data_IF_058093991378
#
_entry.id   IF_058093991378
#
_cell.length_a   1.000
_cell.length_b   1.000
_cell.length_c   1.000
_cell.angle_alpha   90.00
_cell.angle_beta   90.00
_cell.angle_gamma   90.00
#
_symmetry.space_group_name_H-M   'P 1'
#
loop_
_entity.id
_entity.type
_entity.pdbx_description
1 polymer ?
#
# COMPACT_ATOMS: atom_id res chain seq x y z
N UNK A 1 53.15 -94.05 -1.09
CA UNK A 1 53.76 -92.94 -0.98
C UNK A 1 52.71 -92.34 -2.32
N UNK A 2 51.20 -91.71 -1.81
CA UNK A 2 50.68 -91.41 -3.22
C UNK A 2 51.52 -90.23 -4.17
N UNK A 3 52.09 -90.29 -5.12
CA UNK A 3 52.01 -89.57 -6.42
C UNK A 3 51.01 -88.44 -5.99
N UNK A 4 51.54 -87.29 -5.55
CA UNK A 4 50.85 -85.97 -5.84
C UNK A 4 51.25 -85.07 -7.26
N UNK A 5 50.37 -85.96 -7.92
CA UNK A 5 50.71 -85.65 -9.46
C UNK A 5 49.66 -84.47 -9.56
N UNK A 6 50.53 -83.72 -10.27
CA UNK A 6 49.76 -82.34 -11.07
C UNK A 6 49.20 -82.47 -12.25
N UNK A 7 48.05 -82.70 -12.31
CA UNK A 7 47.16 -82.46 -13.43
C UNK A 7 46.66 -81.22 -14.03
N UNK A 8 47.39 -80.81 -15.23
CA UNK A 8 46.92 -79.28 -15.91
C UNK A 8 45.53 -79.40 -16.61
N UNK A 9 44.73 -78.62 -16.04
CA UNK A 9 43.51 -78.26 -16.78
C UNK A 9 43.07 -77.51 -17.82
N UNK A 10 43.12 -77.98 -18.84
CA UNK A 10 42.98 -77.34 -20.45
C UNK A 10 44.61 -76.66 -20.51
N UNK A 11 45.49 -77.55 -20.60
CA UNK A 11 46.94 -77.18 -20.79
C UNK A 11 46.84 -78.10 -22.22
N UNK A 12 47.07 -77.32 -23.28
CA UNK A 12 47.50 -77.66 -24.62
C UNK A 12 49.11 -77.85 -24.97
N UNK A 13 49.29 -79.66 -25.15
CA UNK A 13 50.83 -79.91 -25.10
C UNK A 13 51.68 -78.80 -25.97
N UNK A 14 51.50 -77.94 -26.98
CA UNK A 14 51.87 -77.18 -27.82
C UNK A 14 52.01 -75.96 -27.03
N UNK A 15 51.12 -75.49 -25.56
CA UNK A 15 51.04 -74.47 -24.80
C UNK A 15 51.85 -75.13 -23.79
N UNK A 16 52.84 -76.49 -23.66
CA UNK A 16 53.32 -76.72 -22.70
C UNK A 16 54.52 -75.51 -22.58
N UNK A 17 55.16 -74.87 -21.27
CA UNK A 17 56.39 -74.27 -20.98
C UNK A 17 57.77 -75.26 -20.92
N UNK A 18 57.69 -76.25 -20.59
CA UNK A 18 58.49 -77.16 -20.61
C UNK A 18 58.91 -77.90 -22.13
N UNK A 19 58.06 -78.12 -23.22
CA UNK A 19 58.06 -78.34 -24.49
C UNK A 19 58.63 -77.44 -25.10
N UNK A 20 58.37 -75.84 -25.29
CA UNK A 20 58.73 -74.72 -25.49
C UNK A 20 60.02 -74.38 -24.66
N UNK A 21 60.67 -74.55 -23.39
CA UNK A 21 62.01 -74.08 -23.06
C UNK A 21 63.08 -75.62 -24.00
N UNK A 22 62.42 -77.14 -24.01
CA UNK A 22 63.62 -77.72 -24.73
C UNK A 22 63.40 -77.51 -26.36
N UNK A 23 62.41 -76.79 -27.07
CA UNK A 23 62.48 -76.29 -28.46
C UNK A 23 63.01 -75.57 -29.06
N UNK A 24 62.98 -74.23 -27.82
CA UNK A 24 63.25 -72.91 -28.25
C UNK A 24 64.57 -72.33 -27.37
N UNK A 25 64.83 -73.33 -26.00
CA UNK A 25 66.06 -73.29 -25.15
C UNK A 25 66.10 -71.58 -24.54
N UNK A 26 64.89 -71.16 -24.52
CA UNK A 26 64.97 -70.18 -23.44
C UNK A 26 63.33 -70.06 -22.69
N UNK A 27 63.25 -69.09 -21.91
CA UNK A 27 62.39 -69.70 -20.50
C UNK A 27 60.93 -68.98 -21.04
N UNK A 28 60.39 -70.09 -20.64
CA UNK A 28 58.87 -69.83 -21.02
C UNK A 28 58.13 -70.03 -19.45
N UNK A 29 56.80 -69.02 -19.55
CA UNK A 29 55.95 -69.34 -18.60
C UNK A 29 54.82 -69.25 -19.04
N UNK A 30 53.41 -69.80 -18.36
CA UNK A 30 52.18 -69.61 -18.91
C UNK A 30 51.40 -69.68 -17.31
N UNK A 31 50.27 -69.04 -17.39
CA UNK A 31 49.73 -69.06 -16.29
C UNK A 31 48.64 -70.36 -16.97
N UNK A 32 48.38 -71.59 -16.39
CA UNK A 32 47.26 -72.16 -16.25
C UNK A 32 46.91 -72.91 -14.88
N UNK A 33 45.64 -73.68 -14.82
CA UNK A 33 44.97 -74.12 -13.57
C UNK A 33 45.65 -75.85 -13.55
N UNK A 34 45.41 -76.42 -12.67
CA UNK A 34 46.07 -77.54 -12.35
C UNK A 34 44.99 -78.42 -11.07
N UNK A 35 45.01 -79.13 -10.77
CA UNK A 35 44.40 -79.83 -10.00
C UNK A 35 45.79 -80.94 -9.11
N UNK A 36 46.05 -79.78 -8.27
CA UNK A 36 46.95 -81.02 -6.90
C UNK A 36 46.17 -81.85 -6.03
N UNK A 37 46.10 -83.26 -6.33
CA UNK A 37 45.47 -83.38 -5.20
C UNK A 37 43.55 -83.49 -4.99
N UNK A 38 43.13 -83.55 -3.93
CA UNK A 38 41.73 -82.50 -4.25
C UNK A 38 41.36 -81.15 -4.73
N UNK A 39 42.81 -80.30 -4.85
CA UNK A 39 42.27 -78.67 -4.75
C UNK A 39 42.38 -77.83 -6.47
N UNK A 40 41.83 -77.67 -7.12
CA UNK A 40 41.95 -76.98 -8.01
C UNK A 40 42.55 -75.36 -7.65
N UNK A 41 44.34 -75.43 -8.47
CA UNK A 41 44.95 -74.56 -8.46
C UNK A 41 45.45 -73.58 -9.17
N UNK A 42 45.34 -72.26 -9.21
CA UNK A 42 45.81 -71.41 -10.53
C UNK A 42 47.02 -71.22 -10.30
N UNK A 43 48.03 -71.75 -11.54
CA UNK A 43 49.71 -71.58 -11.23
C UNK A 43 49.92 -70.94 -12.38
N UNK A 44 51.38 -70.69 -12.11
CA UNK A 44 52.05 -69.95 -12.76
C UNK A 44 53.28 -70.80 -13.09
N UNK A 45 53.02 -71.95 -14.55
CA UNK A 45 54.17 -72.88 -14.54
C UNK A 45 55.06 -71.87 -15.65
N UNK A 46 56.27 -71.91 -14.59
CA UNK A 46 57.72 -71.41 -15.69
C UNK A 46 58.98 -72.75 -15.96
N UNK A 47 59.23 -72.67 -16.94
CA UNK A 47 59.99 -73.66 -17.53
C UNK A 47 61.77 -73.38 -17.89
N UNK A 48 62.49 -73.47 -17.17
CA UNK A 48 63.63 -73.18 -17.62
C UNK A 48 64.84 -73.80 -18.25
N UNK A 49 65.04 -73.44 -19.44
CA UNK A 49 65.94 -74.57 -19.70
C UNK A 49 67.63 -74.80 -19.15
N UNK A 50 68.15 -75.86 -19.07
CA UNK A 50 69.24 -76.39 -18.47
C UNK A 50 70.08 -76.56 -19.81
N UNK A 51 70.96 -76.19 -20.03
CA UNK A 51 72.05 -76.13 -21.14
C UNK A 51 73.47 -77.10 -20.63
N UNK A 52 73.80 -77.65 -21.64
CA UNK A 52 75.55 -78.34 -21.18
C UNK A 52 76.41 -77.61 -21.38
N UNK A 53 77.41 -77.44 -21.36
CA UNK A 53 78.36 -76.89 -21.22
C UNK A 53 79.23 -76.99 -23.33
N UNK A 54 78.09 -77.19 -23.66
CA UNK A 54 78.18 -77.10 -25.26
C UNK A 54 77.01 -76.05 -25.85
N UNK A 55 76.36 -75.55 -24.79
CA UNK A 55 75.35 -74.85 -24.81
C UNK A 55 73.93 -75.43 -25.55
N UNK A 56 73.85 -76.93 -25.21
CA UNK A 56 73.03 -77.79 -26.05
C UNK A 56 71.30 -78.18 -24.50
N UNK A 57 70.41 -77.79 -24.98
CA UNK A 57 69.71 -78.19 -23.64
C UNK A 57 69.32 -79.66 -23.52
N UNK A 58 69.74 -79.77 -22.16
CA UNK A 58 69.48 -81.31 -21.72
C UNK A 58 68.56 -81.27 -20.70
N UNK A 59 67.98 -80.63 -19.86
CA UNK A 59 67.01 -81.01 -19.07
C UNK A 59 66.18 -79.43 -19.54
N UNK A 60 64.99 -79.38 -18.27
CA UNK A 60 64.53 -78.51 -18.57
C UNK A 60 64.06 -78.40 -16.74
N UNK A 61 64.00 -77.14 -15.96
CA UNK A 61 63.69 -77.00 -14.63
C UNK A 61 62.28 -76.20 -14.44
N UNK A 62 61.11 -77.23 -14.23
CA UNK A 62 59.76 -76.44 -13.76
C UNK A 62 59.43 -75.92 -12.39
N UNK A 63 59.30 -74.78 -12.52
CA UNK A 63 58.56 -73.73 -11.13
C UNK A 63 57.16 -73.25 -11.34
N UNK A 64 56.67 -74.28 -10.15
CA UNK A 64 54.82 -74.06 -10.09
C UNK A 64 54.92 -72.87 -9.15
N UNK A 65 54.03 -71.80 -9.57
CA UNK A 65 54.01 -70.81 -8.33
C UNK A 65 52.27 -70.37 -8.18
N UNK A 66 51.95 -70.81 -6.96
CA UNK A 66 50.37 -70.97 -6.41
C UNK A 66 50.01 -69.60 -6.02
N UNK A 67 48.94 -68.91 -7.90
CA UNK A 67 48.93 -67.97 -7.63
C UNK A 67 47.35 -67.79 -7.25
N UNK A 68 46.60 -68.75 -6.53
CA UNK A 68 45.28 -69.04 -6.19
C UNK A 68 44.44 -67.67 -5.65
N UNK A 69 45.19 -67.30 -4.25
CA UNK A 69 44.89 -66.74 -3.42
C UNK A 69 44.97 -65.13 -3.96
N UNK A 70 45.94 -64.66 -5.12
CA UNK A 70 46.58 -63.58 -5.52
C UNK A 70 45.35 -63.28 -6.73
N UNK A 71 45.07 -64.40 -7.70
CA UNK A 71 43.40 -64.05 -8.65
C UNK A 71 42.43 -64.05 -8.26
N UNK A 72 42.20 -64.75 -7.03
CA UNK A 72 40.93 -64.54 -6.23
C UNK A 72 40.60 -62.94 -5.76
N UNK A 73 42.00 -62.59 -4.68
CA UNK A 73 41.87 -61.34 -4.65
C UNK A 73 41.43 -60.58 -5.88
N UNK A 74 42.38 -60.65 -7.17
CA UNK A 74 42.09 -59.98 -8.11
C UNK A 74 40.62 -59.68 -8.45
N UNK A 75 40.36 -61.30 -8.88
CA UNK A 75 38.58 -60.79 -9.15
C UNK A 75 37.73 -60.13 -8.19
N UNK A 76 37.84 -60.36 -6.87
CA UNK A 76 37.21 -59.99 -6.04
C UNK A 76 37.29 -58.30 -5.92
N UNK A 77 38.49 -57.68 -6.66
CA UNK A 77 38.54 -56.76 -6.37
C UNK A 77 38.18 -55.66 -7.73
N UNK A 78 38.20 -56.59 -8.90
CA UNK A 78 37.32 -56.23 -10.16
C UNK A 78 36.10 -56.04 -9.89
N UNK A 79 35.11 -57.28 -9.16
CA UNK A 79 34.34 -57.20 -9.05
C UNK A 79 33.49 -56.34 -7.99
N UNK A 80 34.44 -55.93 -6.89
CA UNK A 80 33.78 -54.26 -6.07
C UNK A 80 33.87 -53.57 -6.74
N UNK A 81 34.82 -52.85 -7.76
CA UNK A 81 35.34 -52.35 -8.68
C UNK A 81 33.90 -51.30 -9.38
N UNK A 82 33.54 -52.73 -10.38
CA UNK A 82 32.49 -52.58 -11.18
C UNK A 82 30.78 -51.75 -10.48
N UNK A 83 30.85 -53.30 -8.99
CA UNK A 83 29.85 -53.04 -8.18
C UNK A 83 30.12 -51.29 -7.81
N UNK A 84 31.14 -50.79 -7.33
CA UNK A 84 31.19 -49.17 -7.00
C UNK A 84 31.31 -48.44 -8.11
N UNK A 85 31.70 -48.62 -9.14
CA UNK A 85 31.45 -47.55 -10.53
C UNK A 85 30.15 -47.71 -10.64
N UNK A 86 29.07 -48.56 -10.87
CA UNK A 86 27.92 -48.35 -10.71
C UNK A 86 26.13 -48.17 -9.94
N UNK A 87 27.51 -48.12 -8.51
CA UNK A 87 26.68 -47.36 -7.84
C UNK A 87 26.60 -45.83 -7.72
N UNK A 88 27.30 -45.54 -7.95
CA UNK A 88 28.27 -44.21 -8.09
C UNK A 88 27.29 -43.26 -9.32
N UNK A 89 26.97 -43.94 -10.37
CA UNK A 89 26.79 -43.31 -11.60
C UNK A 89 25.01 -43.54 -11.00
N UNK A 90 24.15 -44.16 -10.52
CA UNK A 90 22.59 -44.11 -9.67
C UNK A 90 22.90 -43.00 -9.07
N UNK A 91 24.24 -42.46 -8.00
CA UNK A 91 24.13 -41.44 -7.19
C UNK A 91 24.36 -40.24 -7.79
N UNK A 92 25.15 -39.91 -8.90
CA UNK A 92 25.42 -39.09 -9.81
C UNK A 92 24.10 -38.51 -10.39
N UNK A 93 23.37 -39.46 -10.78
CA UNK A 93 21.68 -39.32 -11.57
C UNK A 93 20.86 -38.89 -10.09
N UNK A 94 20.90 -39.27 -8.94
CA UNK A 94 19.98 -38.59 -7.75
C UNK A 94 19.95 -37.61 -7.67
N UNK A 95 21.55 -37.20 -7.75
CA UNK A 95 21.75 -35.70 -7.44
C UNK A 95 22.03 -34.73 -8.37
N UNK A 96 22.30 -35.40 -9.58
CA UNK A 96 21.72 -34.26 -10.60
C UNK A 96 19.90 -33.91 -10.72
N UNK A 97 19.07 -34.97 -10.42
CA UNK A 97 17.73 -34.51 -10.41
C UNK A 97 17.26 -33.75 -9.21
N UNK A 98 17.79 -34.02 -8.34
CA UNK A 98 18.37 -33.17 -6.64
C UNK A 98 18.77 -31.51 -7.03
N UNK A 99 19.15 -31.45 -8.08
CA UNK A 99 20.06 -30.27 -8.44
C UNK A 99 19.18 -29.40 -9.38
N UNK A 100 18.62 -30.02 -9.87
CA UNK A 100 17.13 -29.58 -11.36
C UNK A 100 15.87 -29.33 -10.36
N UNK A 101 15.62 -29.71 -9.01
CA UNK A 101 14.98 -29.47 -7.63
C UNK A 101 13.61 -30.89 -7.97
N UNK A 102 13.74 -31.41 -8.60
CA UNK A 102 13.17 -32.95 -8.80
C UNK A 102 13.42 -33.51 -7.61
N UNK A 103 12.50 -33.53 -6.36
CA UNK A 103 12.83 -34.34 -5.47
C UNK A 103 12.22 -35.45 -5.30
N UNK A 104 11.61 -35.83 -6.33
CA UNK A 104 10.72 -37.26 -6.20
C UNK A 104 11.13 -38.62 -7.31
N UNK A 105 12.50 -38.99 -6.77
CA UNK A 105 13.18 -39.66 -7.62
C UNK A 105 13.68 -40.89 -6.39
N UNK A 106 13.47 -42.22 -7.29
CA UNK A 106 13.82 -43.36 -6.47
C UNK A 106 15.43 -43.89 -6.45
N UNK A 107 16.31 -44.34 -5.74
CA UNK A 107 17.64 -44.32 -5.63
C UNK A 107 18.04 -45.97 -5.47
N UNK A 108 17.71 -46.62 -6.28
CA UNK A 108 17.57 -48.13 -6.14
C UNK A 108 19.04 -49.31 -6.41
N UNK A 109 19.90 -49.17 -4.96
CA UNK A 109 21.05 -49.78 -4.85
C UNK A 109 20.91 -51.43 -5.87
N UNK A 110 21.78 -52.28 -6.06
CA UNK A 110 21.78 -53.31 -6.45
C UNK A 110 22.49 -54.15 -5.94
N UNK A 111 21.55 -55.52 -5.44
CA UNK A 111 21.51 -56.00 -4.66
C UNK A 111 22.74 -56.68 -4.16
N UNK A 112 23.33 -56.52 -2.77
CA UNK A 112 25.17 -56.89 -2.45
C UNK A 112 24.96 -58.66 -2.93
N UNK A 113 26.29 -58.83 -2.63
CA UNK A 113 26.84 -60.19 -2.35
C UNK A 113 28.44 -60.25 -1.20
N UNK A 114 28.36 -61.41 -1.23
CA UNK A 114 29.86 -61.37 0.05
C UNK A 114 30.80 -60.79 -0.36
N UNK A 115 31.36 -60.34 -1.44
CA UNK A 115 32.22 -59.37 -1.80
C UNK A 115 31.61 -57.82 -1.45
N UNK A 116 30.84 -57.84 -1.83
CA UNK A 116 30.05 -56.24 -2.05
C UNK A 116 29.36 -55.70 -1.01
N UNK A 117 29.07 -56.53 0.20
CA UNK A 117 28.21 -56.08 1.12
C UNK A 117 28.72 -54.80 1.94
N UNK A 118 29.86 -54.67 1.88
CA UNK A 118 30.23 -53.68 2.91
C UNK A 118 30.22 -52.13 1.67
N UNK A 119 30.63 -52.38 0.65
CA UNK A 119 30.31 -51.18 -0.09
C UNK A 119 29.02 -50.83 -0.29
N UNK A 120 27.56 -51.79 -0.52
CA UNK A 120 26.72 -51.78 -0.14
C UNK A 120 26.09 -50.69 1.22
N UNK A 121 26.10 -50.81 2.27
CA UNK A 121 26.02 -50.09 3.62
C UNK A 121 26.46 -49.16 3.18
N UNK A 122 27.74 -48.84 2.66
CA UNK A 122 28.60 -47.24 2.37
C UNK A 122 27.44 -46.64 1.75
N UNK A 123 27.14 -46.80 0.25
CA UNK A 123 25.68 -46.42 -0.19
C UNK A 123 24.94 -46.49 0.32
N UNK A 124 23.98 -47.53 1.05
CA UNK A 124 22.89 -47.27 1.77
C UNK A 124 22.91 -45.87 2.41
N UNK A 125 23.79 -45.84 3.22
CA UNK A 125 24.36 -44.56 4.08
C UNK A 125 23.71 -43.21 2.90
N UNK A 126 24.59 -43.14 2.23
CA UNK A 126 24.60 -41.85 1.56
C UNK A 126 23.72 -41.72 0.72
N UNK A 127 22.54 -43.03 0.19
CA UNK A 127 21.29 -42.58 -0.31
C UNK A 127 20.15 -42.47 0.19
N UNK A 128 20.16 -43.03 1.82
CA UNK A 128 19.18 -42.25 3.30
C UNK A 128 19.91 -40.86 3.23
N UNK A 129 20.97 -40.55 3.68
CA UNK A 129 21.30 -39.01 3.54
C UNK A 129 20.90 -38.08 2.16
N UNK A 130 20.89 -38.29 1.34
CA UNK A 130 20.18 -38.34 0.24
C UNK A 130 18.78 -37.94 -0.24
N UNK A 131 17.84 -38.79 0.48
CA UNK A 131 16.80 -39.02 0.49
C UNK A 131 16.19 -38.04 1.79
N UNK A 132 16.78 -37.81 3.00
CA UNK A 132 16.91 -37.29 4.32
C UNK A 132 16.60 -35.71 3.65
N UNK A 133 17.97 -35.25 2.56
CA UNK A 133 18.16 -33.74 2.11
C UNK A 133 16.55 -33.85 1.27
N UNK A 134 16.43 -34.49 0.67
CA UNK A 134 15.07 -34.58 -0.48
C UNK A 134 14.16 -34.36 0.25
N UNK A 135 13.63 -35.00 1.38
CA UNK A 135 12.31 -34.79 1.90
C UNK A 135 12.45 -33.43 2.91
N UNK A 136 13.69 -33.16 3.10
CA UNK A 136 13.80 -31.58 3.76
C UNK A 136 13.69 -30.26 3.03
N UNK A 137 14.14 -30.58 1.61
CA UNK A 137 13.71 -29.35 0.61
C UNK A 137 11.98 -29.51 0.39
N UNK A 138 11.55 -30.68 0.18
CA UNK A 138 10.21 -30.68 -0.34
C UNK A 138 9.25 -29.79 1.07
N UNK A 139 10.06 -30.33 2.09
CA UNK A 139 9.01 -29.55 3.73
C UNK A 139 9.17 -28.29 3.38
N UNK A 140 10.66 -27.73 3.01
CA UNK A 140 11.00 -26.11 2.84
C UNK A 140 10.16 -25.65 1.69
N UNK A 141 9.79 -26.06 0.49
CA UNK A 141 9.00 -26.19 -0.73
C UNK A 141 7.36 -25.78 -0.43
N UNK A 142 6.91 -26.93 0.56
CA UNK A 142 6.15 -26.96 0.84
C UNK A 142 5.43 -25.43 1.49
N UNK A 143 6.06 -25.14 2.70
CA UNK A 143 6.05 -23.88 3.83
C UNK A 143 6.43 -22.56 3.02
N UNK A 144 7.37 -22.51 2.03
CA UNK A 144 7.32 -21.28 0.72
C UNK A 144 5.82 -21.00 0.25
N UNK A 145 5.07 -21.94 -0.59
CA UNK A 145 3.94 -22.36 -1.12
C UNK A 145 2.86 -21.47 -0.37
N UNK A 146 3.11 -21.76 1.04
CA UNK A 146 1.82 -22.18 1.77
C UNK A 146 1.74 -20.84 2.31
N UNK A 147 2.79 -20.08 2.70
CA UNK A 147 3.45 -18.75 3.16
C UNK A 147 3.29 -17.60 1.56
N UNK A 148 3.64 -18.41 0.34
CA UNK A 148 2.96 -16.97 -0.63
C UNK A 148 1.44 -17.19 -1.31
N UNK A 149 0.62 -18.69 -0.89
CA UNK A 149 -0.90 -18.96 -1.26
C UNK A 149 -1.11 -17.95 -0.27
N UNK A 150 -1.24 -17.97 1.30
CA UNK A 150 -1.46 -17.14 2.61
C UNK A 150 -1.74 -15.36 2.21
N UNK A 151 -0.02 -15.34 1.63
CA UNK A 151 -0.41 -13.68 1.21
C UNK A 151 -1.26 -13.48 -0.08
N UNK A 152 -0.53 -14.23 -1.15
CA UNK A 152 -2.05 -13.62 -2.02
C UNK A 152 -3.61 -13.89 -1.80
N UNK A 153 -3.83 -14.37 -0.96
CA UNK A 153 -4.85 -14.70 0.26
C UNK A 153 -4.73 -12.89 0.93
N UNK A 154 -4.25 -12.37 1.03
CA UNK A 154 -4.31 -11.45 2.27
C UNK A 154 -4.51 -11.88 3.59
N UNK A 155 -4.07 -12.91 3.86
CA UNK A 155 -3.53 -13.62 5.09
C UNK A 155 -2.32 -13.61 5.68
N UNK A 156 -1.54 -12.59 5.77
CA UNK A 156 -0.65 -11.69 6.00
C UNK A 156 -0.08 -12.37 7.60
N UNK A 157 -0.90 -13.03 8.22
CA UNK A 157 -1.02 -13.76 9.60
C UNK A 157 -0.27 -14.92 9.71
N UNK A 158 -0.36 -15.79 8.88
CA UNK A 158 0.13 -17.07 8.48
C UNK A 158 1.61 -17.21 8.48
N UNK A 159 1.96 -18.21 9.32
CA UNK A 159 3.31 -18.68 9.29
C UNK A 159 3.84 -19.72 9.37
N UNK A 160 5.01 -20.26 8.70
CA UNK A 160 5.56 -20.72 8.59
C UNK A 160 6.53 -21.52 9.76
N UNK A 161 5.93 -22.95 10.01
CA UNK A 161 6.94 -24.03 11.72
C UNK A 161 7.99 -23.69 11.15
N UNK A 162 8.95 -22.99 12.04
CA UNK A 162 10.04 -23.05 11.60
C UNK A 162 11.02 -24.37 12.31
N UNK A 163 9.83 -25.19 13.81
CA UNK A 163 10.84 -25.85 14.64
C UNK A 163 10.86 -27.54 13.56
N UNK A 164 10.21 -27.59 12.40
CA UNK A 164 10.21 -28.37 11.61
C UNK A 164 11.09 -28.37 10.98
N UNK A 165 12.20 -27.47 10.79
CA UNK A 165 13.24 -27.52 10.25
C UNK A 165 14.48 -27.44 10.79
N UNK A 166 15.61 -27.69 10.52
CA UNK A 166 16.74 -27.82 11.16
C UNK A 166 17.88 -27.02 10.55
N UNK A 167 19.13 -26.34 11.03
CA UNK A 167 20.25 -25.72 10.50
C UNK A 167 19.90 -24.51 10.03
N UNK A 168 20.69 -24.82 8.52
CA UNK A 168 20.43 -23.28 7.45
C UNK A 168 18.80 -23.07 7.29
N UNK A 169 18.26 -24.32 7.16
CA UNK A 169 16.93 -24.39 6.59
C UNK A 169 15.55 -23.76 7.29
N UNK A 170 16.29 -23.81 8.97
CA UNK A 170 15.44 -23.16 10.26
C UNK A 170 15.92 -21.97 9.88
N UNK A 171 17.12 -21.66 9.92
CA UNK A 171 17.24 -19.91 9.94
C UNK A 171 16.52 -19.27 8.34
N UNK A 172 16.18 -20.11 7.14
CA UNK A 172 15.52 -19.36 6.19
C UNK A 172 14.02 -19.19 6.70
N UNK A 173 13.28 -19.83 7.13
CA UNK A 173 12.09 -20.16 7.52
C UNK A 173 11.86 -18.83 8.45
N UNK A 174 12.44 -18.89 9.45
CA UNK A 174 12.52 -17.62 10.49
C UNK A 174 13.01 -16.17 10.29
N UNK A 175 13.70 -16.20 8.92
CA UNK A 175 14.11 -15.36 7.95
C UNK A 175 12.90 -14.67 7.22
N UNK A 176 12.41 -15.48 6.43
CA UNK A 176 10.69 -15.71 5.39
C UNK A 176 9.81 -14.90 6.91
N UNK A 177 9.36 -15.60 7.79
CA UNK A 177 8.39 -15.22 9.02
C UNK A 177 8.91 -13.63 9.17
N UNK A 178 9.79 -13.37 9.84
CA UNK A 178 10.36 -12.33 10.41
C UNK A 178 10.46 -11.09 9.22
N UNK A 179 10.44 -11.17 8.00
CA UNK A 179 9.91 -10.39 6.85
C UNK A 179 8.60 -10.20 6.65
N UNK A 180 7.56 -11.17 7.00
CA UNK A 180 6.38 -10.86 6.91
C UNK A 180 5.86 -10.20 8.19
N UNK A 181 6.65 -9.79 9.12
CA UNK A 181 6.65 -9.50 10.63
C UNK A 181 6.46 -8.44 10.12
N UNK A 182 7.75 -7.90 9.74
CA UNK A 182 8.14 -6.44 9.20
C UNK A 182 7.34 -5.76 8.23
N UNK A 183 6.37 -6.28 7.40
CA UNK A 183 5.63 -5.80 6.33
C UNK A 183 4.38 -5.59 6.95
N UNK A 184 3.89 -6.28 7.99
CA UNK A 184 2.71 -6.26 8.87
C UNK A 184 2.28 -5.22 9.77
N UNK A 185 3.23 -4.75 10.44
CA UNK A 185 3.39 -4.06 11.31
C UNK A 185 2.81 -2.50 10.95
N UNK A 186 3.71 -2.07 10.04
CA UNK A 186 3.21 -0.54 9.18
C UNK A 186 2.13 -0.70 8.45
N UNK A 187 1.38 -1.62 7.99
CA UNK A 187 0.59 -2.11 7.57
C UNK A 187 -0.99 -2.07 7.86
N UNK A 188 -0.66 -2.05 9.00
CA UNK A 188 -1.09 -2.22 10.44
C UNK A 188 -1.72 -1.02 11.27
N UNK A 189 -0.78 -0.27 10.72
CA UNK A 189 -0.74 1.22 11.19
C UNK A 189 -1.47 1.78 10.67
N UNK A 190 -0.83 1.65 9.35
CA UNK A 190 -1.65 2.42 8.07
C UNK A 190 -2.92 2.29 8.21
N UNK A 191 -3.78 1.32 8.01
CA UNK A 191 -4.90 0.64 8.02
C UNK A 191 -6.02 1.39 9.29
N UNK A 192 -5.07 1.24 10.57
CA UNK A 192 -5.98 1.48 11.65
C UNK A 192 -5.83 3.28 11.69
N UNK A 193 -4.89 3.98 10.82
CA UNK A 193 -5.11 5.73 10.91
C UNK A 193 -6.05 6.02 10.12
N UNK A 194 -6.02 5.28 8.62
CA UNK A 194 -7.35 5.64 8.12
C UNK A 194 -8.47 5.05 8.09
N UNK A 195 -8.44 4.50 8.95
CA UNK A 195 -9.87 3.84 10.04
C UNK A 195 -10.50 5.17 10.35
N UNK A 196 -8.98 5.56 11.50
CA UNK A 196 -9.59 6.47 12.51
C UNK A 196 -10.07 8.03 12.09
N UNK A 197 -9.56 8.56 10.82
CA UNK A 197 -9.87 9.36 9.67
C UNK A 197 -11.05 9.53 9.53
N UNK A 198 -11.09 8.22 8.58
CA UNK A 198 -12.77 7.93 8.00
C UNK A 198 -13.77 8.09 9.19
N UNK A 199 -13.48 8.17 10.29
CA UNK A 199 -14.71 8.05 11.18
C UNK A 199 -14.78 9.32 11.87
N UNK A 200 -13.74 10.42 11.01
CA UNK A 200 -13.65 11.35 11.91
C UNK A 200 -12.50 12.00 13.03
N UNK A 201 -11.73 11.11 13.81
CA UNK A 201 -11.23 11.12 14.69
C UNK A 201 -9.51 12.15 13.84
N UNK A 202 -9.14 12.42 14.33
CA UNK A 202 -7.50 13.31 14.02
C UNK A 202 -6.94 12.66 14.67
N UNK A 203 -5.96 11.42 14.23
CA UNK A 203 -5.04 11.13 15.00
C UNK A 203 -3.54 12.02 15.38
N UNK A 204 -2.86 11.88 16.58
CA UNK A 204 -1.51 12.20 16.32
C UNK A 204 -0.86 12.01 15.48
N UNK A 205 0.28 12.68 15.09
CA UNK A 205 1.38 12.07 13.88
C UNK A 205 1.98 10.90 14.20
N UNK A 206 1.83 10.23 13.22
CA UNK A 206 3.10 8.90 12.96
C UNK A 206 4.02 9.38 13.68
N UNK A 207 4.47 8.76 14.71
CA UNK A 207 5.97 9.01 15.49
C UNK A 207 7.35 8.22 14.91
N UNK A 208 6.86 6.61 14.87
CA UNK A 208 7.95 5.75 14.46
C UNK A 208 8.59 5.50 13.25
N UNK A 209 9.88 5.31 13.64
CA UNK A 209 10.52 5.34 12.65
C UNK A 209 10.47 4.36 11.61
N UNK A 210 10.22 4.76 10.33
CA UNK A 210 10.57 3.50 9.03
C UNK A 210 10.83 3.94 7.81
N UNK A 211 11.61 2.86 7.11
CA UNK A 211 12.71 3.32 6.24
C UNK A 211 11.88 2.72 4.59
N UNK A 212 12.66 3.20 3.43
CA UNK A 212 11.90 2.92 2.58
C UNK A 212 10.65 3.51 2.16
N UNK A 213 9.42 2.44 1.50
CA UNK A 213 8.24 2.65 1.14
C UNK A 213 7.43 3.43 2.42
N UNK A 214 7.51 2.22 3.11
CA UNK A 214 7.04 2.20 4.38
C UNK A 214 7.07 4.20 5.04
N UNK A 215 8.52 4.24 5.15
CA UNK A 215 8.91 5.84 5.55
C UNK A 215 7.78 6.71 4.59
N UNK A 216 7.25 6.77 3.27
CA UNK A 216 6.63 7.15 2.39
C UNK A 216 5.15 7.45 2.93
N UNK A 217 4.88 5.94 3.15
CA UNK A 217 3.05 5.40 3.82
C UNK A 217 3.28 6.65 4.71
N UNK A 218 3.79 6.60 5.84
CA UNK A 218 4.07 7.37 7.01
C UNK A 218 4.04 8.84 6.54
N UNK A 219 5.16 9.47 5.66
CA UNK A 219 4.75 10.61 5.42
C UNK A 219 3.71 11.52 4.59
N UNK A 220 3.13 10.15 3.66
CA UNK A 220 1.57 10.82 3.27
C UNK A 220 0.83 10.88 4.12
N UNK A 221 0.82 9.68 5.34
CA UNK A 221 -0.48 9.97 6.09
C UNK A 221 -0.47 11.04 6.78
N UNK A 222 0.90 11.29 7.81
CA UNK A 222 1.36 12.52 8.30
C UNK A 222 1.03 14.10 7.84
N UNK A 223 0.71 13.99 6.64
CA UNK A 223 0.67 14.84 5.63
C UNK A 223 -0.80 15.17 5.06
N UNK A 224 -1.46 13.87 5.32
CA UNK A 224 -3.25 13.90 5.38
C UNK A 224 -3.74 14.43 6.80
N UNK A 225 -2.93 13.81 7.55
CA UNK A 225 -3.25 14.70 8.92
C UNK A 225 -2.90 15.67 9.47
N UNK A 226 -2.09 16.61 9.03
CA UNK A 226 -1.33 17.72 8.99
C UNK A 226 -2.80 18.63 7.76
N UNK A 227 -3.37 18.15 6.75
CA UNK A 227 -3.77 19.47 5.96
C UNK A 227 -5.95 19.15 6.45
N UNK A 228 -6.27 17.58 7.40
CA UNK A 228 -7.46 17.73 7.69
C UNK A 228 -7.35 18.76 8.87
N UNK A 229 -6.50 18.61 9.63
CA UNK A 229 -6.04 19.53 10.77
C UNK A 229 -6.34 20.72 10.79
N UNK A 230 -5.12 21.17 9.89
CA UNK A 230 -5.09 22.87 9.33
C UNK A 230 -6.68 22.89 8.73
N UNK A 231 -7.69 22.56 7.76
CA UNK A 231 -8.35 22.33 7.75
C UNK A 231 -9.54 23.01 8.79
N UNK A 232 -9.82 21.63 9.63
CA UNK A 232 -10.33 22.14 10.91
C UNK A 232 -10.52 23.06 11.71
N UNK A 233 -9.16 23.80 11.95
CA UNK A 233 -8.74 25.04 12.69
C UNK A 233 -9.10 26.21 11.77
N UNK A 234 -8.82 26.16 10.44
CA UNK A 234 -9.21 27.23 10.10
C UNK A 234 -11.01 27.70 9.72
N UNK A 235 -11.43 27.01 9.20
CA UNK A 235 -13.05 26.38 9.45
C UNK A 235 -13.40 27.09 10.81
N UNK A 236 -12.43 26.29 11.74
CA UNK A 236 -12.83 27.31 12.94
C UNK A 236 -12.83 28.82 13.19
N UNK A 237 -11.54 29.22 12.82
CA UNK A 237 -11.52 30.76 12.75
C UNK A 237 -12.36 31.30 12.11
N UNK A 238 -13.06 30.87 10.95
CA UNK A 238 -13.75 31.45 9.87
C UNK A 238 -15.43 31.22 10.74
N UNK A 239 -15.49 30.28 11.14
CA UNK A 239 -17.36 29.91 12.23
C UNK A 239 -17.16 31.25 13.35
N UNK A 240 -15.75 31.29 13.91
CA UNK A 240 -16.02 32.07 14.82
C UNK A 240 -16.23 33.46 14.68
N UNK A 241 -15.36 34.05 13.40
CA UNK A 241 -15.54 35.44 12.61
C UNK A 241 -16.55 35.62 12.55
N UNK A 242 -17.53 34.59 11.75
CA UNK A 242 -18.93 34.64 11.31
C UNK A 242 -19.81 34.45 12.87
N UNK A 243 -19.93 34.01 13.82
CA UNK A 243 -20.43 33.64 15.13
C UNK A 243 -20.71 35.66 15.48
N UNK A 244 -19.43 35.94 15.61
CA UNK A 244 -19.12 37.86 16.18
C UNK A 244 -19.76 38.65 15.15
N UNK A 245 -20.52 38.25 14.04
CA UNK A 245 -20.38 39.03 12.64
C UNK A 245 -19.37 39.55 12.15
N UNK A 246 -18.28 39.66 12.35
CA UNK A 246 -16.86 39.27 11.59
C UNK A 246 -16.96 39.37 10.33
N UNK A 247 -17.41 39.58 9.29
CA UNK A 247 -17.53 39.14 7.75
C UNK A 247 -16.63 39.28 6.83
N UNK A 248 -15.41 40.35 7.60
CA UNK A 248 -14.11 40.83 6.53
C UNK A 248 -13.25 39.40 7.12
N UNK A 249 -13.29 38.69 7.90
CA UNK A 249 -12.52 37.92 7.85
C UNK A 249 -11.94 36.65 6.46
N UNK A 250 -11.41 36.09 6.29
CA UNK A 250 -10.77 34.85 5.31
C UNK A 250 -9.74 33.59 5.44
N UNK A 251 -9.84 33.24 4.80
CA UNK A 251 -9.24 31.43 5.08
C UNK A 251 -7.83 32.00 4.40
N UNK A 252 -7.19 32.00 4.62
CA UNK A 252 -5.83 32.00 3.88
C UNK A 252 -5.37 30.78 2.99
N UNK A 253 -5.50 30.93 1.83
CA UNK A 253 -5.23 30.27 1.04
C UNK A 253 -3.98 29.96 0.71
N UNK A 254 -3.14 30.19 1.21
CA UNK A 254 -1.28 29.83 0.79
C UNK A 254 -1.24 28.67 1.80
N UNK A 255 -1.96 28.16 3.04
CA UNK A 255 -2.03 27.06 3.57
C UNK A 255 -2.58 25.69 2.96
N UNK A 256 -2.89 25.97 1.83
CA UNK A 256 -3.83 24.60 1.65
C UNK A 256 -3.46 24.61 -0.22
N UNK A 257 -3.93 23.04 -0.44
CA UNK A 257 -3.28 22.99 -2.15
C UNK A 257 -4.99 21.97 -2.82
N UNK A 258 -4.80 22.04 -3.94
CA UNK A 258 -6.21 21.31 -4.66
C UNK A 258 -7.29 21.27 -4.08
N UNK A 259 -8.51 20.52 -3.42
CA UNK A 259 -9.63 20.57 -3.20
C UNK A 259 -9.38 21.21 -1.75
N UNK A 260 -8.18 21.24 -1.11
CA UNK A 260 -8.52 21.62 0.22
C UNK A 260 -8.56 23.51 0.34
N UNK A 261 -7.80 23.76 -1.04
CA UNK A 261 -7.54 25.25 -1.22
C UNK A 261 -9.18 26.17 -1.69
N UNK A 262 -9.47 24.75 -2.81
CA UNK A 262 -11.09 25.45 -2.70
C UNK A 262 -12.09 25.03 -2.25
N UNK A 263 -11.64 24.45 -1.53
CA UNK A 263 -12.90 24.44 0.18
C UNK A 263 -13.18 25.75 0.66
N UNK A 264 -11.88 25.79 1.02
CA UNK A 264 -11.54 27.66 1.63
C UNK A 264 -11.89 28.84 0.78
N UNK A 265 -11.42 28.72 -0.67
CA UNK A 265 -11.70 29.41 -1.53
C UNK A 265 -13.38 29.57 -1.85
N UNK A 266 -14.09 28.35 -1.53
CA UNK A 266 -15.33 28.74 -2.25
C UNK A 266 -16.04 29.01 -0.45
N UNK A 267 -15.61 29.17 0.66
CA UNK A 267 -15.88 29.75 1.74
C UNK A 267 -16.05 31.15 1.62
N UNK A 268 -15.02 31.87 1.52
CA UNK A 268 -14.66 32.67 1.08
C UNK A 268 -15.57 33.50 0.29
N UNK A 269 -15.59 33.18 -0.93
CA UNK A 269 -16.69 33.60 -1.98
C UNK A 269 -18.07 33.73 -1.58
N UNK A 270 -18.51 33.16 -0.23
CA UNK A 270 -19.55 32.88 0.44
C UNK A 270 -19.61 33.97 1.38
N UNK A 271 -18.57 34.19 2.46
CA UNK A 271 -18.72 35.35 3.31
C UNK A 271 -18.33 36.99 2.24
N UNK A 272 -17.78 36.45 0.85
CA UNK A 272 -17.86 38.09 0.32
C UNK A 272 -19.41 38.13 -0.07
N UNK A 273 -20.19 37.49 -0.61
CA UNK A 273 -21.27 37.37 -1.11
C UNK A 273 -22.42 37.60 -0.25
N UNK A 274 -22.56 37.29 1.16
CA UNK A 274 -23.14 37.68 2.32
C UNK A 274 -22.45 39.29 3.09
N UNK A 275 -20.95 39.78 3.16
CA UNK A 275 -20.95 40.74 3.40
C UNK A 275 -21.40 41.80 2.67
N UNK A 276 -21.23 42.03 1.66
CA UNK A 276 -21.78 42.98 0.88
C UNK A 276 -22.89 43.79 0.48
N UNK A 277 -23.59 42.81 0.73
CA UNK A 277 -25.19 43.67 0.79
C UNK A 277 -25.27 44.16 2.24
N UNK A 278 -24.81 43.31 3.22
CA UNK A 278 -24.77 44.08 4.96
C UNK A 278 -24.41 45.41 4.96
N UNK A 279 -22.92 45.03 4.37
CA UNK A 279 -22.41 46.48 4.18
C UNK A 279 -23.05 47.90 3.70
N UNK A 280 -23.50 47.88 2.52
CA UNK A 280 -23.99 48.48 1.31
C UNK A 280 -25.54 49.03 2.26
N UNK A 281 -26.31 47.91 3.08
CA UNK A 281 -27.44 48.40 3.66
C UNK A 281 -26.44 49.39 5.14
N UNK A 282 -25.71 49.07 6.11
CA UNK A 282 -24.91 49.58 7.27
C UNK A 282 -24.23 51.25 6.53
N UNK A 283 -24.15 51.59 4.99
CA UNK A 283 -23.65 52.80 4.66
C UNK A 283 -25.01 52.93 4.38
N UNK A 284 -25.80 52.88 4.38
CA UNK A 284 -26.94 53.44 3.89
C UNK A 284 -27.57 53.78 5.44
N UNK A 285 -27.90 52.99 6.46
CA UNK A 285 -27.85 53.50 7.43
C UNK A 285 -27.76 54.24 8.17
N UNK A 286 -26.14 54.60 7.91
CA UNK A 286 -25.12 55.55 8.13
C UNK A 286 -25.66 56.65 7.88
N UNK A 287 -26.02 56.64 6.66
CA UNK A 287 -26.66 58.37 6.02
C UNK A 287 -28.02 58.46 6.84
N UNK A 288 -28.91 57.69 6.80
CA UNK A 288 -30.51 57.85 7.28
C UNK A 288 -30.34 58.15 9.14
N UNK A 289 -29.13 57.67 9.42
CA UNK A 289 -28.72 58.29 10.97
C UNK A 289 -28.74 59.97 11.07
N UNK A 290 -28.65 60.27 9.67
CA UNK A 290 -27.70 61.99 9.93
C UNK A 290 -28.63 62.92 9.09
N UNK A 291 -30.01 62.13 8.72
CA UNK A 291 -31.04 62.55 8.18
C UNK A 291 -30.84 62.34 6.63
N UNK A 292 -30.01 62.06 5.78
CA UNK A 292 -29.77 61.81 4.50
C UNK A 292 -30.63 60.29 3.85
N UNK A 293 -31.44 60.62 3.38
CA UNK A 293 -32.42 59.75 2.32
C UNK A 293 -32.21 59.83 0.91
N UNK A 294 -31.11 60.24 0.56
CA UNK A 294 -30.41 60.60 -1.25
C UNK A 294 -30.07 59.05 -1.20
N UNK A 295 -29.02 58.89 -0.65
CA UNK A 295 -28.56 57.59 -1.34
C UNK A 295 -29.23 56.15 -1.19
N UNK A 296 -28.91 55.83 -2.65
CA UNK A 296 -29.76 54.32 -2.42
C UNK A 296 -28.69 53.32 -2.83
N UNK A 297 -29.31 52.13 -2.89
CA UNK A 297 -28.58 50.94 -2.92
C UNK A 297 -28.53 50.53 -4.54
N UNK A 298 -27.69 50.65 -5.29
CA UNK A 298 -27.76 50.60 -6.96
C UNK A 298 -26.75 48.99 -7.48
N UNK A 299 -26.24 48.95 -6.30
CA UNK A 299 -25.75 47.24 -6.77
C UNK A 299 -26.75 46.21 -6.99
N UNK A 300 -27.09 45.55 -8.28
CA UNK A 300 -27.61 44.04 -8.23
C UNK A 300 -27.47 42.92 -7.56
N UNK A 301 -28.22 42.82 -6.79
CA UNK A 301 -28.57 41.97 -6.05
C UNK A 301 -29.55 41.04 -6.26
N UNK A 302 -30.03 39.73 -6.05
CA UNK A 302 -30.93 38.57 -6.52
C UNK A 302 -31.21 37.93 -5.50
N UNK A 303 -32.44 37.15 -5.58
CA UNK A 303 -33.28 36.65 -4.05
C UNK A 303 -33.19 37.96 -2.63
N UNK A 304 -32.83 37.24 -1.76
CA UNK A 304 -33.35 38.15 -0.53
C UNK A 304 -32.56 39.23 -0.32
N UNK A 305 -31.00 39.17 -1.33
CA UNK A 305 -30.43 40.54 -0.82
C UNK A 305 -31.20 41.36 -1.96
N UNK A 306 -31.75 41.05 -3.29
CA UNK A 306 -32.29 41.79 -3.55
C UNK A 306 -34.35 42.41 -3.00
N UNK A 307 -34.32 41.40 -2.34
CA UNK A 307 -35.50 42.15 -1.47
C UNK A 307 -34.83 43.05 -0.09
N UNK A 308 -33.63 42.92 0.09
CA UNK A 308 -32.98 43.88 1.00
C UNK A 308 -32.99 45.27 0.53
N UNK A 309 -32.37 44.83 -0.76
CA UNK A 309 -32.01 46.56 -1.22
C UNK A 309 -33.23 46.98 -1.38
N UNK A 310 -34.39 46.15 -2.19
CA UNK A 310 -35.47 46.79 -2.62
C UNK A 310 -36.53 47.73 -0.76
N UNK A 311 -36.54 46.72 -0.04
CA UNK A 311 -36.72 47.84 1.70
C UNK A 311 -36.53 48.38 1.83
N UNK A 312 -34.98 48.45 1.77
CA UNK A 312 -34.21 49.42 1.94
C UNK A 312 -34.35 51.02 1.22
N UNK A 313 -34.23 50.90 0.23
CA UNK A 313 -34.56 51.92 -0.60
C UNK A 313 -36.42 52.22 -0.99
N UNK A 314 -36.79 51.77 -0.60
CA UNK A 314 -38.20 51.88 -0.18
C UNK A 314 -38.39 52.65 1.14
N UNK A 315 -38.12 52.52 1.94
CA UNK A 315 -37.73 53.08 3.45
C UNK A 315 -37.09 54.55 2.91
N UNK A 316 -36.09 54.45 2.51
CA UNK A 316 -35.80 56.10 2.27
C UNK A 316 -36.40 56.62 1.49
N UNK A 317 -37.01 56.24 0.01
CA UNK A 317 -37.71 56.86 -0.59
C UNK A 317 -38.91 57.65 0.50
N UNK A 318 -39.22 56.68 1.07
CA UNK A 318 -40.81 57.02 2.36
C UNK A 318 -39.87 58.71 2.94
N UNK A 319 -38.50 58.59 3.34
CA UNK A 319 -38.31 59.49 4.55
C UNK A 319 -38.09 60.58 3.41
N UNK A 320 -37.67 60.47 2.84
CA UNK A 320 -37.40 61.55 1.45
C UNK A 320 -38.95 62.39 1.41
N UNK A 321 -39.85 61.36 0.83
CA UNK A 321 -40.90 62.19 0.44
C UNK A 321 -41.68 62.91 1.88
N UNK A 322 -41.32 62.34 2.80
CA UNK A 322 -41.95 62.92 4.62
C UNK A 322 -40.84 64.36 4.82
N UNK A 323 -39.97 64.54 4.02
CA UNK A 323 -38.94 65.46 4.59
C UNK A 323 -39.32 66.42 3.52
N UNK A 324 -39.97 65.99 1.86
CA UNK A 324 -39.87 66.70 1.10
C UNK A 324 -41.75 67.58 1.67
N UNK A 325 -42.54 66.62 2.08
CA UNK A 325 -43.65 67.22 2.69
C UNK A 325 -43.79 68.32 3.35
N UNK A 326 -43.10 67.71 4.93
CA UNK A 326 -42.34 68.84 5.83
C UNK A 326 -41.94 70.42 5.30
N UNK A 327 -40.86 70.43 4.05
CA UNK A 327 -40.41 71.61 3.66
C UNK A 327 -41.17 72.40 2.38
N UNK A 328 -42.22 71.00 2.12
CA UNK A 328 -43.22 72.32 1.52
C UNK A 328 -44.33 72.70 2.37
N UNK A 329 -44.90 72.30 3.31
CA UNK A 329 -45.52 73.09 4.62
C UNK A 329 -44.92 74.09 4.97
N UNK A 330 -43.23 74.23 5.22
CA UNK A 330 -42.43 75.26 5.81
C UNK A 330 -42.70 76.02 4.72
N UNK A 331 -42.81 76.24 3.32
CA UNK A 331 -43.06 77.26 2.70
C UNK A 331 -44.58 77.70 1.95
N UNK A 332 -44.98 76.58 2.71
CA UNK A 332 -46.94 77.50 2.72
C UNK A 332 -47.77 76.54 1.74
N UNK A 333 -46.72 75.67 1.34
CA UNK A 333 -47.14 74.94 0.26
C UNK A 333 -47.82 73.84 0.42
N UNK A 334 -49.37 73.21 0.07
CA UNK A 334 -50.08 72.22 0.58
C UNK A 334 -50.56 71.48 -0.57
N UNK A 335 -50.06 71.51 -1.40
CA UNK A 335 -50.55 70.98 -2.99
C UNK A 335 -50.57 69.64 -2.91
N UNK A 336 -49.79 68.73 -1.97
CA UNK A 336 -49.65 67.58 -1.67
C UNK A 336 -50.75 67.11 -0.81
N UNK A 337 -51.85 67.63 -0.22
CA UNK A 337 -53.07 67.64 0.51
C UNK A 337 -53.63 66.50 -0.23
N UNK A 338 -54.31 66.57 -1.51
CA UNK A 338 -54.88 65.26 -2.48
C UNK A 338 -54.28 64.46 -2.38
N UNK A 339 -52.76 64.13 -2.52
CA UNK A 339 -52.05 62.79 -2.50
C UNK A 339 -52.20 62.43 -1.43
N UNK A 340 -51.97 62.73 -0.23
CA UNK A 340 -51.83 62.19 1.09
C UNK A 340 -53.17 61.88 1.58
N UNK A 341 -53.98 62.78 0.78
CA UNK A 341 -55.84 61.98 0.81
C UNK A 341 -55.96 60.48 0.43
N UNK A 342 -55.42 60.89 -0.74
CA UNK A 342 -55.82 59.14 -1.99
C UNK A 342 -55.24 58.29 -1.00
N UNK A 343 -53.88 58.54 -0.59
CA UNK A 343 -52.69 57.38 0.12
C UNK A 343 -53.89 57.00 1.42
N UNK A 344 -54.26 58.06 2.68
CA UNK A 344 -54.88 57.60 3.58
C UNK A 344 -53.86 57.39 4.75
N UNK A 345 -53.95 55.86 4.74
CA UNK A 345 -52.92 55.05 5.21
C UNK A 345 -52.50 54.10 4.68
N UNK A 346 -51.17 53.52 5.16
CA UNK A 346 -50.27 52.78 4.48
C UNK A 346 -50.30 51.09 5.04
N UNK A 347 -50.63 51.58 6.68
CA UNK A 347 -50.99 50.45 7.59
C UNK A 347 -51.88 50.63 8.63
N UNK A 348 -52.12 49.18 9.21
CA UNK A 348 -53.24 50.05 10.35
C UNK A 348 -52.33 50.69 11.76
N UNK A 349 -51.11 50.59 11.39
CA UNK A 349 -49.97 51.55 12.23
C UNK A 349 -49.65 52.73 11.79
N UNK A 350 -50.15 53.38 10.62
CA UNK A 350 -49.72 54.40 10.30
C UNK A 350 -50.12 55.77 10.96
N UNK A 351 -49.51 56.48 11.66
CA UNK A 351 -49.79 57.87 12.26
C UNK A 351 -49.53 58.79 11.24
N UNK A 352 -48.79 58.58 10.51
CA UNK A 352 -47.76 59.56 9.75
C UNK A 352 -48.49 60.28 8.77
N UNK A 353 -48.50 59.28 8.20
CA UNK A 353 -50.02 60.16 6.53
C UNK A 353 -51.30 61.01 7.39
N UNK A 354 -51.81 60.08 7.78
CA UNK A 354 -53.02 60.89 8.70
C UNK A 354 -52.68 62.50 9.54
N UNK A 355 -51.27 62.53 10.20
CA UNK A 355 -51.00 63.85 10.67
C UNK A 355 -50.47 65.01 9.76
N UNK A 356 -50.11 64.51 8.98
CA UNK A 356 -49.63 65.92 7.78
C UNK A 356 -51.43 65.75 7.22
N UNK A 357 -51.93 65.02 6.91
CA UNK A 357 -53.01 65.24 6.23
C UNK A 357 -54.20 66.35 6.94
N UNK A 358 -54.28 66.15 8.48
CA UNK A 358 -55.18 66.91 9.69
C UNK A 358 -54.32 68.14 9.71
N UNK A 359 -52.83 68.23 9.88
CA UNK A 359 -51.98 69.59 9.37
C UNK A 359 -52.59 70.43 8.68
N UNK A 360 -51.89 69.86 7.53
CA UNK A 360 -52.33 70.58 6.10
C UNK A 360 -53.78 71.22 6.32
N UNK A 361 -54.82 70.09 6.21
CA UNK A 361 -56.26 70.40 6.46
C UNK A 361 -56.64 71.68 7.04
N UNK A 362 -55.85 72.04 8.26
CA UNK A 362 -55.88 72.98 9.18
C UNK A 362 -55.10 74.44 8.85
N UNK A 363 -54.21 74.51 8.28
CA UNK A 363 -53.46 74.94 7.98
C UNK A 363 -54.28 75.98 6.00
N UNK A 364 -55.16 75.14 5.84
CA UNK A 364 -55.63 75.41 4.75
C UNK A 364 -56.76 76.40 5.63
N UNK A 365 -57.37 75.93 6.46
CA UNK A 365 -58.95 76.55 7.23
C UNK A 365 -58.11 77.45 7.50
N UNK A 366 -57.11 78.03 8.06
CA UNK A 366 -56.33 78.94 9.32
C UNK A 366 -56.66 79.89 7.73
N UNK A 367 -55.85 79.90 6.66
CA UNK A 367 -55.02 80.35 5.46
C UNK A 367 -56.70 81.21 4.50
N UNK A 368 -57.67 80.38 4.68
CA UNK A 368 -58.76 80.55 4.42
C UNK A 368 -59.90 81.32 5.17
N UNK A 369 -59.69 81.64 6.59
CA UNK A 369 -60.13 82.38 7.61
C UNK A 369 -59.73 83.52 7.40
N UNK A 370 -58.09 83.92 7.37
CA UNK A 370 -57.29 85.07 7.08
C UNK A 370 -57.95 85.41 5.63
N UNK A 371 -58.12 84.89 5.18
CA UNK A 371 -58.72 85.47 3.40
C UNK A 371 -60.35 85.92 3.64
N UNK A 372 -60.79 85.56 4.41
CA UNK A 372 -62.18 85.63 4.75
C UNK A 372 -62.21 86.94 5.96
N UNK A 373 -61.39 86.75 6.38
CA UNK A 373 -61.08 88.33 7.29
C UNK A 373 -60.55 89.47 6.76
N UNK A 374 -59.63 89.62 5.90
CA UNK A 374 -59.64 90.49 4.89
C UNK A 374 -60.00 91.03 3.89
N UNK A 375 -60.82 90.04 3.13
CA UNK A 375 -61.72 90.26 2.24
C UNK A 375 -63.12 91.14 3.19
N UNK A 376 -63.15 90.78 4.36
CA UNK A 376 -64.49 91.35 4.67
C UNK A 376 -64.06 92.71 5.13
N UNK A 377 -62.91 93.06 5.88
CA UNK A 377 -62.10 93.92 6.38
C UNK A 377 -62.01 95.19 4.95
N UNK A 378 -61.56 95.18 3.69
CA UNK A 378 -61.74 95.67 2.57
C UNK A 378 -63.16 95.96 2.57
N UNK A 379 -64.32 95.14 2.61
CA UNK A 379 -65.67 95.51 2.49
C UNK A 379 -66.23 96.79 3.33
N UNK A 380 -65.52 96.26 4.59
CA UNK A 380 -65.96 97.51 5.57
C UNK A 380 -66.65 96.84 7.20
N UNK A 381 -66.75 95.82 6.62
CA UNK A 381 -67.39 94.60 7.50
C UNK A 381 -66.68 93.83 8.77
N UNK A 382 -66.32 94.60 9.93
CA UNK A 382 -65.56 94.42 11.21
C UNK A 382 -66.21 93.62 11.90
N UNK A 383 -67.54 92.45 12.04
CA UNK A 383 -68.47 92.03 12.55
C UNK A 383 -68.16 90.63 12.19
N UNK A 384 -67.22 90.25 11.07
CA UNK A 384 -66.60 88.74 10.71
C UNK A 384 -65.85 88.36 11.73
N UNK A 385 -65.71 87.16 11.81
CA UNK A 385 -64.68 86.27 12.93
C UNK A 385 -64.02 85.26 12.37
N UNK A 386 -62.97 84.46 12.67
CA UNK A 386 -62.54 83.27 12.17
C UNK A 386 -63.04 82.28 13.51
N UNK A 387 -62.86 81.09 13.04
CA UNK A 387 -63.26 79.91 13.52
C UNK A 387 -62.38 79.05 14.27
N UNK A 388 -62.04 79.91 15.54
CA UNK A 388 -60.90 78.81 15.66
C UNK A 388 -61.32 77.08 16.28
N UNK A 389 -62.37 76.85 16.10
CA UNK A 389 -62.82 75.34 16.11
C UNK A 389 -62.57 74.46 14.81
N UNK A 390 -62.10 75.29 13.66
CA UNK A 390 -61.38 74.46 12.70
C UNK A 390 -59.89 74.60 12.42
N UNK A 391 -59.20 74.35 13.46
CA UNK A 391 -58.07 74.84 13.69
C UNK A 391 -57.18 73.90 14.27
N UNK A 392 -58.23 72.87 14.88
CA UNK A 392 -57.53 71.93 15.89
C UNK A 392 -57.75 70.45 15.65
#
# INVERSE_FOLDING_TARGET
>A
MASNEIQFIGLKPEENPTLRAFQHGTIASKETKAKVGSKELDLRFTSVPLKDNQGNVVAAFEMFVDETEIKQAMRRNEKLTLYQEKQTEKIVQALEQLSLGNINFDVRLDEPDEDTKEAYERFLQIVNAIKTTGNTIAALSGDANMLANAALEGRLDVRADASKHKGAYKNIIEGMNGALDNLIKPLNVAAEYVDRIAKGDIPPKISEDYRGDFNEIKNNLNQLIDNVNNLYQELGVLINAIGVGNLNVRGDLSKFKGVWNEIINSINEIMLQVETPIQDVVEVLKKVANNDYTTKITKNYQGIWDDLKKSTNDTMARLEHVLQIAKNISFGKLDNLSELKAIGRRSAADELIPSFIKLMEALEAMAEDVRTLAQSAIDGNLSVRADASKHY
#
